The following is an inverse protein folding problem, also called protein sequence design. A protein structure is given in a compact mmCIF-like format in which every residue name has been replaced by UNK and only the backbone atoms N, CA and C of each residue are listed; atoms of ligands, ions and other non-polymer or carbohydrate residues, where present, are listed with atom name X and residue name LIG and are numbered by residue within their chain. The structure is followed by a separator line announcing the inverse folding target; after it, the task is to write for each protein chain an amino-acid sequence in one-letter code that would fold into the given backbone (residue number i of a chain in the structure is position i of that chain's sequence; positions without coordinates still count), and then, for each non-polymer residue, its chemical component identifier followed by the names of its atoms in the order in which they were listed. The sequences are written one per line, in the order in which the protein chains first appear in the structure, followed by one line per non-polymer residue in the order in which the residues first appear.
data_IF_434084636699
#
_entry.id   IF_434084636699
#
_cell.length_a   1.000
_cell.length_b   1.000
_cell.length_c   1.000
_cell.angle_alpha   90.00
_cell.angle_beta   90.00
_cell.angle_gamma   90.00
#
_symmetry.space_group_name_H-M   'P 1'
#
loop_
_entity.id
_entity.type
_entity.pdbx_description
1 polymer ?
#
# COMPACT_ATOMS: atom_id res chain seq x y z
N UNK A 1 -14.54 3.99 -10.51
CA UNK A 1 -13.98 2.73 -10.16
C UNK A 1 -13.99 2.16 -8.54
N UNK A 2 -14.82 0.88 -8.24
CA UNK A 2 -15.22 0.55 -7.18
C UNK A 2 -14.31 0.64 -5.84
N UNK A 3 -14.63 1.06 -4.99
CA UNK A 3 -13.96 0.56 -3.23
C UNK A 3 -13.41 -0.66 -3.29
N UNK A 4 -12.23 -1.26 -4.21
CA UNK A 4 -11.88 -2.51 -4.32
C UNK A 4 -11.35 -2.86 -2.60
N UNK A 5 -11.59 -3.72 -1.60
CA UNK A 5 -11.11 -4.06 -0.50
C UNK A 5 -10.12 -5.39 -0.84
N UNK A 6 -9.29 -5.18 -0.84
CA UNK A 6 -8.39 -6.71 -0.97
C UNK A 6 -7.65 -7.01 0.39
N UNK A 7 -8.11 -8.60 0.54
CA UNK A 7 -7.50 -9.61 1.27
C UNK A 7 -6.54 -10.09 1.00
N UNK A 8 -5.02 -9.73 1.96
CA UNK A 8 -3.97 -10.26 1.94
C UNK A 8 -3.65 -11.08 3.07
N UNK A 9 -3.17 -12.45 2.72
CA UNK A 9 -2.67 -12.97 4.15
C UNK A 9 -1.24 -13.69 4.05
N UNK A 10 -0.78 -13.51 4.96
CA UNK A 10 1.20 -13.23 4.65
C UNK A 10 1.60 -14.52 6.22
N UNK A 11 2.38 -15.40 5.95
CA UNK A 11 2.95 -15.79 7.10
C UNK A 11 4.12 -14.42 7.94
N UNK A 12 4.19 -15.23 9.42
CA UNK A 12 5.12 -13.95 9.97
C UNK A 12 6.39 -14.27 9.14
N UNK A 13 7.30 -13.66 9.04
CA UNK A 13 8.35 -13.56 8.68
C UNK A 13 8.58 -13.16 6.92
N UNK A 14 7.67 -13.52 6.41
CA UNK A 14 8.29 -13.37 5.06
C UNK A 14 7.62 -11.64 4.87
N UNK A 15 7.49 -11.91 3.49
CA UNK A 15 7.51 -10.58 2.69
C UNK A 15 6.07 -10.37 2.40
N UNK A 16 5.20 -9.25 2.91
CA UNK A 16 3.85 -9.05 2.56
C UNK A 16 3.94 -8.36 1.51
N UNK A 17 3.09 -8.32 0.18
CA UNK A 17 3.00 -7.75 -0.95
C UNK A 17 1.52 -6.74 -0.88
N UNK A 18 0.95 -5.82 -0.76
CA UNK A 18 -0.21 -5.29 -0.55
C UNK A 18 -0.78 -4.38 -2.13
N UNK A 19 -1.77 -5.03 -2.56
CA UNK A 19 -1.76 -4.57 -4.03
C UNK A 19 -2.31 -3.34 -3.88
N UNK A 20 -2.10 -2.06 -5.18
CA UNK A 20 -2.73 -1.51 -5.65
C UNK A 20 -2.12 -1.10 -6.92
N UNK A 21 -3.38 -1.16 -7.79
CA UNK A 21 -3.05 -1.00 -9.31
C UNK A 21 -3.58 0.13 -9.52
N UNK A 22 -3.00 1.55 -10.59
CA UNK A 22 -3.83 2.37 -10.66
C UNK A 22 -3.56 2.62 -12.41
N UNK A 23 -4.36 2.66 -13.34
CA UNK A 23 -4.68 3.21 -14.64
C UNK A 23 -4.50 4.56 -14.78
N UNK A 24 -3.92 4.82 -16.15
CA UNK A 24 -3.59 6.12 -15.93
C UNK A 24 -3.15 7.25 -15.24
N UNK A 25 -2.09 7.12 -14.36
CA UNK A 25 -1.86 8.04 -13.07
C UNK A 25 -1.96 9.57 -13.38
N UNK A 26 -0.91 9.59 -15.14
CA UNK A 26 -0.99 10.97 -15.29
C UNK A 26 -0.19 11.60 -14.36
N UNK A 27 -0.74 12.92 -13.57
CA UNK A 27 0.15 13.87 -12.95
C UNK A 27 -0.29 13.95 -11.74
N UNK A 28 -1.42 12.38 -11.16
CA UNK A 28 -1.36 12.36 -9.89
C UNK A 28 -0.34 11.44 -8.93
N UNK A 29 -1.07 11.50 -7.77
CA UNK A 29 0.17 11.09 -6.99
C UNK A 29 -0.62 9.61 -6.08
N UNK A 30 0.07 8.53 -5.74
CA UNK A 30 -0.29 7.45 -5.37
C UNK A 30 0.29 7.65 -3.59
N UNK A 31 -0.38 7.52 -3.02
CA UNK A 31 -0.12 7.27 -1.22
C UNK A 31 -0.44 6.53 -0.55
N UNK A 32 0.43 5.63 0.18
CA UNK A 32 0.04 4.38 1.00
C UNK A 32 0.15 5.18 2.43
N UNK A 33 -1.37 4.81 3.23
CA UNK A 33 -1.44 5.14 4.08
C UNK A 33 -2.23 4.12 5.08
N UNK A 34 -1.84 4.32 6.69
CA UNK A 34 -2.28 3.10 7.39
C UNK A 34 -3.48 3.17 7.97
N UNK A 35 -4.21 2.45 8.90
CA UNK A 35 -5.52 2.54 9.15
C UNK A 35 -5.88 3.84 10.32
N UNK A 36 -4.48 4.56 10.83
CA UNK A 36 -4.81 5.90 11.73
C UNK A 36 -4.39 7.18 10.25
N UNK A 37 -4.38 6.83 9.12
CA UNK A 37 -3.63 7.76 8.29
C UNK A 37 -2.48 8.51 8.11
N UNK A 38 -1.43 7.65 8.92
CA UNK A 38 -0.42 7.69 8.93
C UNK A 38 0.14 7.81 7.81
N UNK A 39 1.13 8.23 6.61
CA UNK A 39 1.94 8.35 5.36
C UNK A 39 2.68 7.41 5.43
N UNK A 40 2.90 6.20 4.87
CA UNK A 40 3.87 5.05 4.83
C UNK A 40 4.91 5.96 3.69
N UNK A 41 4.35 6.00 2.72
CA UNK A 41 4.89 6.00 1.28
C UNK A 41 4.13 7.22 0.78
N UNK A 42 5.15 7.84 -0.66
CA UNK A 42 4.37 8.85 -1.72
C UNK A 42 4.73 8.68 -2.47
N UNK A 43 4.32 8.02 -3.37
CA UNK A 43 4.53 7.47 -4.92
C UNK A 43 5.67 6.20 -4.49
N UNK A 44 7.40 6.27 -5.01
CA UNK A 44 8.01 5.48 -4.92
C UNK A 44 8.61 6.41 -3.47
N UNK A 45 8.69 6.94 -2.98
CA UNK A 45 9.36 7.19 -1.89
C UNK A 45 8.74 6.64 -0.69
N UNK A 46 9.42 6.39 0.49
CA UNK A 46 9.27 5.80 1.98
C UNK A 46 9.35 7.21 2.54
N UNK A 47 7.84 7.42 3.73
CA UNK A 47 8.26 8.34 3.89
C UNK A 47 8.51 8.08 5.72
N UNK A 48 8.02 6.76 6.43
CA UNK A 48 8.20 6.54 7.71
C UNK A 48 9.70 6.00 7.65
N UNK A 49 10.51 6.06 8.85
CA UNK A 49 11.80 5.24 9.16
C UNK A 49 11.77 3.88 9.12
N UNK A 50 10.59 2.84 9.10
CA UNK A 50 10.83 1.57 9.31
C UNK A 50 11.05 1.18 7.43
N UNK A 51 12.13 0.82 7.44
CA UNK A 51 12.93 0.27 6.03
C UNK A 51 12.44 -0.60 5.75
N UNK A 52 11.72 -1.42 6.10
CA UNK A 52 11.03 -2.63 5.40
C UNK A 52 10.44 -1.97 4.23
N UNK A 53 9.41 -0.84 4.69
CA UNK A 53 8.65 -0.81 3.63
C UNK A 53 8.75 0.06 2.11
N UNK A 54 8.36 -0.76 1.14
CA UNK A 54 9.11 -0.17 -0.24
C UNK A 54 8.10 -0.09 -1.20
N UNK A 55 7.80 0.90 -2.49
CA UNK A 55 7.31 0.62 -3.61
C UNK A 55 8.18 0.45 -4.62
N UNK A 56 8.61 -0.90 -4.85
CA UNK A 56 9.48 -1.08 -5.66
C UNK A 56 8.62 -0.94 -6.99
N UNK A 57 9.78 -0.53 -8.45
CA UNK A 57 9.29 -0.36 -9.58
C UNK A 57 7.83 -0.59 -10.03
N UNK A 58 7.26 0.79 -10.05
CA UNK A 58 6.03 0.85 -10.67
C UNK A 58 5.66 1.13 -12.66
N UNK A 59 6.40 -0.09 -12.45
CA UNK A 59 6.02 -0.43 -13.86
C UNK A 59 5.12 -0.89 -14.59
N UNK A 60 4.14 -0.69 -15.35
CA UNK A 60 2.45 -0.71 -15.76
C UNK A 60 1.24 -0.35 -14.69
N UNK A 61 1.88 0.47 -14.21
CA UNK A 61 0.54 0.67 -12.87
C UNK A 61 0.40 0.26 -11.59
N UNK A 62 1.30 -0.64 -11.78
CA UNK A 62 1.19 -1.37 -10.15
C UNK A 62 2.33 -0.69 -9.14
N UNK A 63 1.40 0.01 -7.96
CA UNK A 63 2.44 0.31 -7.22
C UNK A 63 1.96 0.16 -5.60
N UNK A 64 2.37 -1.59 -5.79
CA UNK A 64 2.52 -2.52 -5.04
C UNK A 64 3.11 -1.55 -3.51
N UNK A 65 2.74 -2.25 -2.29
CA UNK A 65 3.86 -1.76 -1.23
C UNK A 65 4.16 -3.08 -0.43
N UNK A 66 5.34 -3.35 -0.46
CA UNK A 66 6.66 -3.91 -0.22
C UNK A 66 6.92 -4.49 1.10
N UNK A 67 6.73 -4.86 2.25
CA UNK A 67 7.69 -4.89 3.11
C UNK A 67 8.00 -6.49 3.81
N UNK A 68 9.24 -6.52 3.64
CA UNK A 68 10.15 -8.15 4.10
C UNK A 68 9.72 -8.46 6.25
N UNK A 69 9.65 -9.26 6.40
CA UNK A 69 9.64 -9.74 7.65
C UNK A 69 8.71 -9.12 8.59
N UNK A 70 7.42 -9.31 8.10
CA UNK A 70 5.90 -9.21 8.70
C UNK A 70 5.86 -9.57 9.50
N UNK A 71 5.37 -8.85 10.67
CA UNK A 71 5.14 -9.00 12.23
C UNK A 71 3.80 -9.21 12.76
N UNK A 72 3.09 -9.99 13.48
CA UNK A 72 1.86 -10.14 13.97
C UNK A 72 1.40 -8.83 13.86
N UNK A 73 2.16 -7.65 14.76
CA UNK A 73 1.75 -6.61 14.87
C UNK A 73 0.93 -5.58 13.35
N UNK A 74 1.85 -5.82 12.45
CA UNK A 74 1.46 -4.99 11.33
C UNK A 74 0.47 -5.46 11.14
N UNK A 75 -0.36 -6.82 11.40
CA UNK A 75 -1.50 -6.89 10.62
C UNK A 75 -2.58 -5.26 10.40
N UNK A 76 -3.72 -5.05 9.63
CA UNK A 76 -4.19 -4.51 10.20
C UNK A 76 -5.13 -3.85 8.65
N UNK A 77 -5.45 -2.25 8.33
CA UNK A 77 -5.99 -2.11 7.37
C UNK A 77 -4.58 -1.34 6.49
N UNK A 78 -4.62 -0.96 5.37
CA UNK A 78 -3.85 -0.24 4.95
C UNK A 78 -4.49 0.40 3.80
N UNK A 79 -4.20 1.27 2.92
CA UNK A 79 -4.86 2.39 2.08
C UNK A 79 -3.81 2.97 1.23
N UNK A 80 -4.53 2.46 0.11
CA UNK A 80 -3.60 2.89 -1.11
C UNK A 80 -4.37 4.15 -1.63
N UNK A 81 -4.46 5.18 -2.18
CA UNK A 81 -5.03 6.80 -2.23
C UNK A 81 -4.60 7.52 -3.33
N UNK A 82 -5.53 7.87 -4.18
CA UNK A 82 -4.84 8.43 -5.72
C UNK A 82 -5.42 10.07 -5.24
N UNK A 83 -4.28 10.83 -5.57
CA UNK A 83 -4.97 12.24 -5.00
C UNK A 83 -5.34 13.32 -6.22
N UNK A 84 -6.84 12.29 -6.71
CA UNK A 84 -7.81 12.66 -7.89
C UNK A 84 -8.57 13.40 -6.68
N UNK A 85 -9.50 14.34 -7.60
CA UNK A 85 -10.62 15.02 -7.53
C UNK A 85 -11.81 14.26 -7.97
N UNK A 86 -12.78 13.47 -7.03
CA UNK A 86 -12.68 13.09 -5.83
C UNK A 86 -11.39 12.18 -6.02
N UNK A 87 -10.61 12.18 -4.46
CA UNK A 87 -9.64 11.35 -4.03
C UNK A 87 -9.88 9.75 -4.63
N UNK A 88 -9.49 8.91 -5.53
CA UNK A 88 -9.64 7.30 -5.64
C UNK A 88 -9.23 6.76 -4.41
N UNK A 89 -9.88 6.00 -3.44
CA UNK A 89 -9.17 5.00 -2.26
C UNK A 89 -9.29 3.30 -3.12
N UNK A 90 -8.44 2.65 -2.44
CA UNK A 90 -8.57 1.11 -2.81
C UNK A 90 -7.43 1.05 -1.15
N UNK A 91 -8.84 -0.37 -0.61
CA UNK A 91 -8.15 -0.81 0.69
C UNK A 91 -7.84 -1.89 1.01
N UNK A 92 -6.60 -2.29 1.67
CA UNK A 92 -6.43 -3.57 1.61
C UNK A 92 -6.26 -4.16 3.41
N UNK A 93 -6.70 -5.30 3.40
CA UNK A 93 -6.94 -5.56 4.69
C UNK A 93 -5.47 -6.99 4.79
N UNK A 94 -4.85 -6.64 5.58
CA UNK A 94 -3.19 -7.21 6.12
C UNK A 94 -3.68 -8.87 7.58
N UNK A 95 -3.82 -9.75 7.30
CA UNK A 95 -3.40 -10.51 8.25
C UNK A 95 -2.39 -11.38 7.90
N UNK A 96 -2.15 -11.75 9.31
CA UNK A 96 -0.81 -12.54 9.75
C UNK A 96 -0.76 -14.06 10.45
N UNK A 97 -0.73 -14.92 9.99
CA UNK A 97 -0.77 -16.20 10.20
C UNK A 97 0.88 -16.75 10.98
#
# INVERSE_FOLDING_TARGET
MDNDVHNVTVIEGHEAILPCVVNNLGRHQVIWQDKWKTVLTLNDRRIIDDERFKVDNPRDGHWNLHFDKVKYGDQGLFICQINTDPPLIQTVILSVI
#
